data_IF_291847696828
#
_entry.id   IF_291847696828
#
_cell.length_a   1.000
_cell.length_b   1.000
_cell.length_c   1.000
_cell.angle_alpha   90.00
_cell.angle_beta   90.00
_cell.angle_gamma   90.00
#
_symmetry.space_group_name_H-M   'P 1'
#
loop_
_entity.id
_entity.type
_entity.pdbx_description
1 polymer ?
#
# COMPACT_ATOMS: atom_id res chain seq x y z
N UNK A 1 -24.38 48.26 -38.96
CA UNK A 1 -23.65 47.80 -37.58
C UNK A 1 -23.83 47.56 -36.62
N UNK A 2 -25.07 47.20 -35.75
CA UNK A 2 -25.65 46.92 -34.75
C UNK A 2 -25.93 45.29 -34.46
N UNK A 3 -25.33 44.57 -35.59
CA UNK A 3 -25.61 43.25 -35.91
C UNK A 3 -23.96 42.14 -34.82
N UNK A 4 -23.40 42.73 -35.50
CA UNK A 4 -21.83 42.62 -34.93
C UNK A 4 -21.03 43.01 -33.71
N UNK A 5 -21.76 44.08 -33.21
CA UNK A 5 -21.86 44.42 -31.72
C UNK A 5 -22.40 43.54 -30.70
N UNK A 6 -23.21 43.08 -30.89
CA UNK A 6 -24.33 41.90 -30.44
C UNK A 6 -23.46 40.51 -30.04
N UNK A 7 -23.16 39.90 -31.05
CA UNK A 7 -22.53 38.98 -30.87
C UNK A 7 -21.17 39.09 -30.13
N UNK A 8 -20.56 40.27 -30.32
CA UNK A 8 -19.10 40.72 -29.56
C UNK A 8 -19.58 40.67 -28.45
N UNK A 9 -20.71 40.96 -28.07
CA UNK A 9 -20.97 41.35 -26.22
C UNK A 9 -21.68 39.80 -25.94
N UNK A 10 -22.45 38.95 -26.82
CA UNK A 10 -22.48 37.52 -26.51
C UNK A 10 -20.82 37.12 -26.40
N UNK A 11 -20.03 36.98 -26.94
CA UNK A 11 -18.80 36.30 -26.58
C UNK A 11 -18.38 36.84 -25.74
N UNK A 12 -17.88 37.71 -25.61
CA UNK A 12 -17.66 38.24 -24.02
C UNK A 12 -18.34 37.94 -22.58
N UNK A 13 -19.58 37.94 -23.11
CA UNK A 13 -20.48 37.56 -21.78
C UNK A 13 -19.89 35.57 -21.51
N UNK A 14 -19.82 34.51 -22.42
CA UNK A 14 -19.87 33.73 -22.51
C UNK A 14 -18.02 33.11 -21.97
N UNK A 15 -16.98 34.29 -22.88
CA UNK A 15 -15.68 34.14 -22.07
C UNK A 15 -15.67 34.52 -20.23
N UNK A 16 -16.80 35.10 -19.75
CA UNK A 16 -16.88 35.32 -18.33
C UNK A 16 -17.55 34.04 -17.87
N UNK A 17 -18.40 33.67 -18.54
CA UNK A 17 -18.71 32.17 -18.26
C UNK A 17 -17.89 31.18 -18.04
N UNK A 18 -17.24 30.60 -18.78
CA UNK A 18 -15.73 30.10 -18.81
C UNK A 18 -14.89 30.67 -17.58
N UNK A 19 -14.83 31.82 -17.41
CA UNK A 19 -13.57 32.20 -16.28
C UNK A 19 -13.97 31.61 -14.88
N UNK A 20 -15.29 31.92 -14.86
CA UNK A 20 -15.82 31.90 -13.31
C UNK A 20 -16.13 30.63 -13.06
N UNK A 21 -16.43 28.84 -14.24
CA UNK A 21 -16.14 28.01 -14.21
C UNK A 21 -15.20 27.25 -14.14
N UNK A 22 -14.20 27.44 -14.67
CA UNK A 22 -12.60 27.17 -14.05
C UNK A 22 -12.25 28.12 -12.67
N UNK A 23 -12.47 29.57 -12.68
CA UNK A 23 -12.57 29.76 -10.76
C UNK A 23 -13.25 28.61 -10.04
N UNK A 24 -14.02 28.56 -10.05
CA UNK A 24 -15.14 27.56 -9.43
C UNK A 24 -14.53 26.48 -9.52
N UNK A 25 -14.02 25.71 -10.15
CA UNK A 25 -12.97 24.26 -10.12
C UNK A 25 -11.78 24.37 -9.63
N UNK A 26 -11.13 25.60 -9.41
CA UNK A 26 -10.02 26.09 -8.82
C UNK A 26 -10.44 26.15 -7.31
N UNK A 27 -11.29 26.91 -7.23
CA UNK A 27 -11.38 27.11 -5.58
C UNK A 27 -11.82 25.43 -5.13
N UNK A 28 -12.84 24.97 -5.77
CA UNK A 28 -12.81 23.57 -5.49
C UNK A 28 -12.16 22.36 -5.20
N UNK A 29 -11.19 22.65 -5.87
CA UNK A 29 -10.11 21.77 -6.05
C UNK A 29 -9.00 22.28 -5.04
N UNK A 30 -9.03 23.61 -4.61
CA UNK A 30 -8.26 24.10 -3.22
C UNK A 30 -8.76 24.32 -1.91
N UNK A 31 -10.25 24.54 -1.67
CA UNK A 31 -10.84 24.45 -0.44
C UNK A 31 -11.63 23.17 -0.07
N UNK A 32 -11.71 22.11 -1.23
CA UNK A 32 -12.41 20.73 -1.32
C UNK A 32 -11.84 19.24 -1.46
N UNK A 33 -10.65 19.73 -1.94
CA UNK A 33 -9.75 18.82 -1.95
C UNK A 33 -9.26 18.30 -0.32
N UNK A 34 -9.79 17.16 0.05
CA UNK A 34 -9.48 16.52 1.66
C UNK A 34 -8.23 16.48 1.28
N UNK A 35 -7.49 16.83 2.50
CA UNK A 35 -5.97 16.92 2.81
C UNK A 35 -5.97 15.65 3.27
N UNK A 36 -5.94 14.77 2.97
CA UNK A 36 -5.47 13.36 3.74
C UNK A 36 -4.25 13.44 4.53
N UNK A 37 -4.44 13.50 5.85
CA UNK A 37 -3.30 14.42 6.85
C UNK A 37 -2.12 13.07 6.83
N UNK A 38 -1.15 13.49 6.15
CA UNK A 38 0.32 12.85 5.72
C UNK A 38 0.10 11.93 7.32
N UNK A 39 -0.05 11.21 7.37
CA UNK A 39 1.01 10.10 8.31
C UNK A 39 2.27 10.12 8.25
N UNK A 40 2.81 10.28 9.85
CA UNK A 40 4.05 10.25 9.98
C UNK A 40 5.04 9.18 10.26
N UNK A 41 6.21 9.67 9.43
CA UNK A 41 7.17 7.95 9.87
C UNK A 41 7.76 7.97 11.14
N UNK A 42 7.31 7.31 11.74
CA UNK A 42 7.94 7.20 13.79
C UNK A 42 9.09 6.15 13.57
N UNK A 43 9.72 5.68 12.33
CA UNK A 43 11.13 5.19 12.56
C UNK A 43 11.80 4.60 11.38
N UNK A 44 12.82 4.47 11.02
CA UNK A 44 12.84 3.67 9.47
C UNK A 44 14.42 2.75 9.74
N UNK A 45 14.06 2.14 8.69
CA UNK A 45 15.47 0.97 8.22
C UNK A 45 16.04 1.64 6.77
N UNK A 46 16.89 2.89 6.81
CA UNK A 46 16.81 3.26 5.75
C UNK A 46 17.94 2.87 4.58
N UNK A 47 18.96 1.82 5.21
CA UNK A 47 19.55 0.67 4.44
C UNK A 47 18.85 -0.01 3.49
N UNK A 48 17.55 -0.37 4.20
CA UNK A 48 16.82 -1.61 3.59
C UNK A 48 15.25 -0.57 2.59
N UNK A 49 15.23 0.66 3.01
CA UNK A 49 13.95 1.00 2.57
C UNK A 49 12.68 0.76 2.69
N UNK A 50 12.86 0.70 4.21
CA UNK A 50 11.38 0.24 5.19
C UNK A 50 11.48 1.56 6.26
N UNK A 51 9.93 1.74 6.15
CA UNK A 51 9.12 3.22 7.18
C UNK A 51 8.39 2.37 8.22
N UNK A 52 8.54 2.70 9.17
CA UNK A 52 7.37 2.25 10.34
C UNK A 52 6.44 4.03 10.13
N UNK A 53 4.96 3.63 10.31
CA UNK A 53 4.28 4.75 10.35
C UNK A 53 3.28 5.17 11.40
N UNK A 54 2.75 6.39 11.75
CA UNK A 54 2.44 6.13 12.99
C UNK A 54 1.00 5.60 13.49
N UNK A 55 0.20 5.50 12.60
CA UNK A 55 -1.19 4.53 12.05
C UNK A 55 -0.74 3.36 12.03
N UNK A 56 0.14 2.19 11.95
CA UNK A 56 0.57 1.14 11.95
C UNK A 56 0.08 0.51 13.36
N UNK A 57 -0.77 -0.79 13.35
CA UNK A 57 -1.23 -1.30 14.49
C UNK A 57 -0.08 -1.63 15.56
N UNK A 58 -0.48 -2.29 16.93
CA UNK A 58 0.57 -2.48 17.55
C UNK A 58 1.25 -3.93 17.07
N UNK A 59 0.69 -4.52 16.35
CA UNK A 59 1.12 -6.19 15.90
C UNK A 59 2.05 -5.49 14.99
N UNK A 60 1.92 -4.79 13.62
CA UNK A 60 2.67 -4.29 12.77
C UNK A 60 4.07 -3.59 13.70
N UNK A 61 3.92 -2.94 14.25
CA UNK A 61 5.52 -2.44 15.41
C UNK A 61 5.86 -3.48 15.90
N UNK A 62 5.13 -4.12 16.97
CA UNK A 62 5.71 -4.92 17.18
C UNK A 62 6.92 -6.02 16.54
N UNK A 63 6.14 -6.64 15.22
CA UNK A 63 6.69 -7.49 14.15
C UNK A 63 7.96 -6.49 13.47
N UNK A 64 7.52 -5.03 13.32
CA UNK A 64 8.68 -4.18 12.92
C UNK A 64 9.99 -3.98 13.57
N UNK A 65 9.99 -4.04 15.02
CA UNK A 65 11.07 -3.87 15.71
C UNK A 65 11.86 -5.35 15.84
N UNK A 66 10.98 -6.68 14.90
CA UNK A 66 11.67 -7.64 15.36
C UNK A 66 12.58 -7.66 13.59
N UNK A 67 11.93 -6.91 12.91
CA UNK A 67 12.50 -6.83 11.44
C UNK A 67 13.94 -6.21 11.65
N UNK A 68 13.85 -4.67 12.64
CA UNK A 68 15.17 -4.03 12.54
C UNK A 68 16.19 -4.89 13.51
N UNK A 69 15.82 -5.52 14.45
CA UNK A 69 16.70 -6.35 14.95
C UNK A 69 17.21 -7.15 14.08
N UNK A 70 16.57 -7.88 13.14
CA UNK A 70 16.99 -9.07 12.57
C UNK A 70 18.07 -8.44 11.08
N UNK A 71 18.34 -7.03 10.91
CA UNK A 71 18.60 -6.21 10.07
C UNK A 71 19.70 -5.32 9.84
N UNK A 72 19.95 -5.20 11.58
CA UNK A 72 20.73 -4.56 12.35
C UNK A 72 22.08 -5.44 12.66
N UNK A 73 21.77 -6.75 12.33
CA UNK A 73 23.08 -8.12 12.91
C UNK A 73 24.14 -7.68 11.73
N UNK A 74 24.96 -7.91 11.54
CA UNK A 74 26.37 -8.17 11.05
C UNK A 74 26.21 -9.08 9.43
N UNK A 75 25.30 -10.33 10.25
CA UNK A 75 25.23 -11.52 9.56
C UNK A 75 23.59 -11.26 9.55
N UNK A 76 22.92 -11.29 8.54
CA UNK A 76 21.64 -11.15 8.37
C UNK A 76 21.08 -12.69 8.17
N UNK A 77 20.49 -12.97 8.74
CA UNK A 77 19.74 -14.57 8.79
C UNK A 77 18.26 -14.00 7.40
N UNK A 78 18.50 -14.34 6.36
CA UNK A 78 17.59 -14.27 5.52
C UNK A 78 16.49 -15.26 5.69
N UNK A 79 16.81 -16.31 6.32
CA UNK A 79 15.30 -17.02 6.33
C UNK A 79 14.32 -16.88 7.66
N UNK A 80 14.70 -15.87 8.54
CA UNK A 80 13.97 -15.34 9.86
C UNK A 80 13.87 -13.61 9.25
N UNK A 81 14.54 -13.39 8.12
CA UNK A 81 14.22 -12.04 7.43
C UNK A 81 12.86 -12.39 6.44
N UNK A 82 12.94 -13.15 5.11
CA UNK A 82 11.50 -13.58 4.77
C UNK A 82 10.57 -14.31 5.38
N UNK A 83 10.62 -14.76 6.67
CA UNK A 83 9.13 -15.04 7.17
C UNK A 83 8.97 -13.47 8.05
N UNK A 84 9.64 -12.58 8.09
CA UNK A 84 9.32 -11.05 8.66
C UNK A 84 8.56 -10.54 8.19
N UNK A 85 9.18 -10.07 6.93
CA UNK A 85 8.89 -9.19 5.71
C UNK A 85 7.11 -9.82 5.25
N UNK A 86 6.62 -11.42 5.51
CA UNK A 86 5.73 -11.97 4.88
C UNK A 86 4.35 -11.64 6.09
N UNK A 87 5.09 -11.40 7.49
CA UNK A 87 3.87 -11.09 8.20
C UNK A 87 3.73 -9.67 8.27
N UNK A 88 4.48 -8.96 7.82
CA UNK A 88 4.32 -7.61 8.11
C UNK A 88 3.83 -7.01 6.86
N UNK A 89 4.17 -7.29 5.50
CA UNK A 89 3.38 -7.46 4.32
C UNK A 89 1.74 -8.10 4.41
N UNK A 90 1.37 -9.52 5.21
CA UNK A 90 0.48 -9.81 5.57
C UNK A 90 -0.89 -8.38 6.44
N UNK A 91 -0.12 -8.04 7.58
CA UNK A 91 -0.56 -7.37 8.78
C UNK A 91 -0.89 -6.06 7.99
N UNK A 92 -0.07 -5.21 7.33
CA UNK A 92 -0.31 -4.26 6.74
C UNK A 92 -1.21 -4.79 5.36
N UNK A 93 -1.19 -5.08 4.53
CA UNK A 93 -1.95 -5.13 3.59
C UNK A 93 -3.72 -5.57 3.87
N UNK A 94 -3.86 -6.43 4.58
CA UNK A 94 -5.08 -6.54 5.03
C UNK A 94 -5.55 -6.05 6.33
N UNK A 95 -5.05 -5.28 7.00
CA UNK A 95 -5.44 -4.64 7.74
C UNK A 95 -6.21 -3.38 7.05
N UNK A 96 -7.08 -2.63 6.90
CA UNK A 96 -7.90 -1.83 6.03
C UNK A 96 -8.13 -1.02 7.15
N UNK A 97 -8.30 -1.10 8.07
CA UNK A 97 -8.98 0.22 9.63
C UNK A 97 -8.33 0.74 9.72
N UNK A 98 -6.77 0.91 9.67
CA UNK A 98 -6.15 1.92 9.58
C UNK A 98 -6.01 2.70 8.52
N UNK A 99 -6.36 2.38 7.58
CA UNK A 99 -6.28 3.03 5.92
C UNK A 99 -6.86 4.14 5.72
N UNK A 100 -5.90 5.26 5.41
CA UNK A 100 -6.51 6.64 4.81
C UNK A 100 -7.24 6.57 3.69
N UNK A 101 -7.31 5.90 2.58
CA UNK A 101 -8.30 6.24 1.46
C UNK A 101 -8.19 4.14 1.00
N UNK A 102 -9.08 4.42 0.05
CA UNK A 102 -8.14 3.50 -1.27
C UNK A 102 -6.72 3.54 -1.69
N UNK A 103 -6.63 4.55 -1.44
CA UNK A 103 -4.93 5.13 -2.66
C UNK A 103 -4.14 4.54 -1.43
N UNK A 104 -3.82 4.51 -0.04
CA UNK A 104 -3.04 3.71 1.05
C UNK A 104 -3.14 2.52 1.16
N UNK A 105 -2.25 2.03 -0.04
CA UNK A 105 -2.14 0.61 0.16
C UNK A 105 -1.02 0.18 0.68
N UNK A 106 -1.07 -0.90 1.67
CA UNK A 106 -0.38 -1.63 2.68
C UNK A 106 0.47 -2.62 2.07
N UNK A 107 1.77 -2.36 2.71
CA UNK A 107 2.28 -3.90 2.28
C UNK A 107 3.42 -3.54 0.61
N UNK A 108 3.41 -2.25 -0.03
CA UNK A 108 4.21 -2.07 -0.68
C UNK A 108 5.57 -2.17 -0.56
N UNK A 109 6.27 -1.81 -0.02
CA UNK A 109 7.72 -2.20 0.07
C UNK A 109 8.34 -3.04 0.52
N UNK A 110 7.39 -3.92 0.34
CA UNK A 110 8.19 -5.40 0.57
C UNK A 110 7.89 -5.93 -0.73
N UNK A 111 7.37 -5.03 -2.31
CA UNK A 111 7.11 -5.57 -3.40
C UNK A 111 7.91 -5.17 -4.22
N UNK A 112 8.64 -6.10 -4.97
CA UNK A 112 9.37 -5.72 -6.18
C UNK A 112 9.50 -4.80 -6.85
N UNK A 113 10.09 -3.94 -6.87
CA UNK A 113 9.76 -2.84 -7.34
C UNK A 113 9.36 -2.83 -9.10
N UNK A 114 9.83 -3.50 -9.67
CA UNK A 114 9.11 -3.50 -11.28
C UNK A 114 7.57 -3.97 -11.34
N UNK A 115 7.46 -4.48 -10.39
CA UNK A 115 6.07 -4.97 -10.29
C UNK A 115 4.87 -4.07 -9.09
N UNK A 116 5.24 -3.04 -8.49
CA UNK A 116 4.98 -2.66 -7.26
C UNK A 116 3.62 -1.78 -8.09
N UNK A 117 3.94 -0.65 -9.18
CA UNK A 117 2.62 0.07 -9.77
C UNK A 117 1.51 -1.11 -10.39
N UNK A 118 1.91 -1.75 -10.58
CA UNK A 118 0.76 -3.64 -11.10
C UNK A 118 -0.11 -3.65 -9.48
N UNK A 119 0.82 -4.35 -8.31
CA UNK A 119 0.21 -4.72 -7.15
C UNK A 119 -0.36 -3.59 -6.75
N UNK A 120 0.02 -2.12 -7.01
CA UNK A 120 -0.68 -0.91 -6.26
C UNK A 120 -1.93 -0.67 -7.25
N UNK A 121 -2.18 -0.99 -8.43
CA UNK A 121 -3.37 -0.42 -9.02
C UNK A 121 -4.41 -1.97 -8.70
N UNK A 122 -3.98 -2.92 -8.96
CA UNK A 122 -5.19 -4.33 -8.78
C UNK A 122 -5.20 -4.44 -7.77
N UNK A 123 -4.68 -3.54 -6.27
CA UNK A 123 -4.73 -3.88 -5.10
C UNK A 123 -6.37 -2.87 -4.82
N UNK A 124 -5.98 -1.51 -5.23
CA UNK A 124 -6.68 -0.10 -5.54
C UNK A 124 -7.82 -0.91 -6.36
N UNK A 125 -7.84 -1.17 -7.41
CA UNK A 125 -9.03 -1.95 -7.76
C UNK A 125 -9.86 -2.75 -7.58
N UNK A 126 -9.38 -3.26 -6.57
CA UNK A 126 -10.06 -4.92 -6.02
C UNK A 126 -10.21 -4.23 -4.81
N UNK A 127 -9.49 -4.62 -3.81
CA UNK A 127 -9.14 -5.12 -2.18
C UNK A 127 -9.53 -4.12 -1.71
N UNK A 128 -9.14 -2.57 -1.90
CA UNK A 128 -8.96 -1.57 -1.23
C UNK A 128 -10.20 -0.22 -2.24
N UNK A 129 -11.02 -0.94 -3.16
CA UNK A 129 -11.90 -0.61 -4.43
C UNK A 129 -12.79 0.39 -3.16
N UNK A 130 -13.24 -0.13 -1.73
CA UNK A 130 -14.71 0.61 -1.42
C UNK A 130 -13.55 1.43 0.01
N UNK A 131 -12.80 1.12 0.25
CA UNK A 131 -12.18 2.10 1.40
C UNK A 131 -12.34 3.23 0.74
N UNK A 132 -13.41 4.11 1.61
CA UNK A 132 -13.85 5.57 2.15
C UNK A 132 -12.57 6.61 2.39
N UNK A 133 -12.75 7.64 2.39
CA UNK A 133 -11.54 8.47 2.91
C UNK A 133 -11.79 9.04 4.37
N UNK A 134 -10.99 8.37 5.23
CA UNK A 134 -10.91 8.53 6.40
C UNK A 134 -11.18 10.13 6.38
N UNK A 135 -12.24 10.08 7.86
CA UNK A 135 -12.71 11.63 8.32
C UNK A 135 -13.66 10.92 9.43
N UNK A 136 -13.90 12.14 10.30
CA UNK A 136 -14.89 12.20 11.59
C UNK A 136 -16.20 11.39 11.30
N UNK A 137 -16.66 11.61 10.13
CA UNK A 137 -18.07 10.62 9.73
C UNK A 137 -17.73 9.58 8.62
N UNK A 138 -16.49 8.53 8.96
CA UNK A 138 -16.24 7.35 8.42
C UNK A 138 -17.02 6.67 9.46
N UNK A 139 -17.99 5.67 9.01
CA UNK A 139 -18.64 4.45 9.55
C UNK A 139 -18.64 3.51 9.43
N UNK A 140 -17.02 2.94 8.11
CA UNK A 140 -17.33 1.22 7.55
C UNK A 140 -16.55 0.52 8.43
N UNK A 141 -17.00 -0.53 9.13
CA UNK A 141 -16.53 -2.06 9.30
C UNK A 141 -15.37 -2.40 8.88
N UNK A 142 -14.01 -2.25 9.18
CA UNK A 142 -13.00 -3.06 8.14
C UNK A 142 -12.11 -3.96 9.30
N UNK A 143 -11.77 -5.11 8.24
CA UNK A 143 -10.77 -5.75 8.66
C UNK A 143 -9.22 -5.37 9.13
N UNK A 144 -8.97 -6.14 10.33
CA UNK A 144 -7.82 -5.86 11.58
C UNK A 144 -6.98 -7.01 11.69
N UNK A 145 -6.52 -7.66 10.89
CA UNK A 145 -4.97 -8.58 11.40
C UNK A 145 -5.33 -8.24 12.77
N UNK A 146 -5.48 -9.57 13.42
CA UNK A 146 -5.29 -9.59 15.21
C UNK A 146 -4.10 -10.12 15.21
N UNK A 147 -3.53 -12.02 14.58
CA UNK A 147 -2.59 -12.37 15.18
C UNK A 147 -1.85 -13.52 13.53
N UNK A 148 -0.86 -13.69 13.85
CA UNK A 148 -0.44 -14.51 12.55
C UNK A 148 -0.17 -15.40 13.48
N UNK A 149 -1.03 -16.73 12.91
CA UNK A 149 -1.05 -17.73 13.76
C UNK A 149 0.25 -18.84 13.10
N UNK A 150 0.63 -18.84 11.96
CA UNK A 150 1.78 -19.70 11.41
C UNK A 150 2.54 -19.15 10.82
N UNK A 151 3.93 -19.51 10.29
CA UNK A 151 4.61 -18.99 9.13
C UNK A 151 5.60 -20.55 9.28
N UNK A 152 5.65 -20.92 8.05
CA UNK A 152 6.40 -21.71 7.53
C UNK A 152 7.45 -20.99 6.29
N UNK A 153 8.43 -21.87 6.12
CA UNK A 153 9.69 -21.30 4.42
C UNK A 153 10.01 -22.58 4.38
N UNK A 154 10.30 -22.49 3.14
CA UNK A 154 11.28 -23.70 2.40
C UNK A 154 11.54 -22.83 1.27
N UNK A 155 13.24 -23.37 0.80
CA UNK A 155 13.48 -22.94 -0.37
C UNK A 155 13.28 -23.76 -1.37
N UNK A 156 12.98 -22.58 -2.62
CA UNK A 156 12.58 -22.71 -3.63
C UNK A 156 13.48 -22.08 -4.79
N UNK A 157 12.76 -21.81 -5.87
CA UNK A 157 13.30 -21.13 -7.56
C UNK A 157 12.37 -20.36 -7.53
N UNK A 158 12.71 -19.25 -8.20
CA UNK A 158 11.64 -18.24 -9.10
C UNK A 158 12.67 -18.22 -10.61
N UNK A 159 11.71 -17.95 -11.16
CA UNK A 159 11.89 -17.91 -12.84
C UNK A 159 11.15 -16.19 -13.04
N UNK A 160 11.89 -15.97 -13.70
CA UNK A 160 11.69 -14.55 -14.28
C UNK A 160 10.97 -14.54 -15.63
N UNK A 161 10.20 -13.55 -15.97
CA UNK A 161 9.51 -13.55 -17.54
C UNK A 161 10.84 -13.11 -18.53
N UNK A 162 12.15 -13.23 -18.08
CA UNK A 162 13.07 -13.21 -19.07
C UNK A 162 14.02 -14.86 -19.13
N UNK A 163 13.41 -15.63 -18.74
CA UNK A 163 13.86 -16.77 -18.30
C UNK A 163 15.10 -17.25 -16.82
N UNK A 164 15.59 -16.02 -16.81
CA UNK A 164 16.31 -16.07 -15.53
C UNK A 164 15.64 -16.87 -14.92
N UNK A 165 16.44 -17.72 -13.74
CA UNK A 165 16.44 -18.75 -12.55
C UNK A 165 17.19 -17.93 -11.68
N UNK A 166 16.57 -17.83 -10.16
CA UNK A 166 17.03 -17.47 -8.95
C UNK A 166 16.55 -18.10 -8.40
N UNK A 167 17.76 -19.47 -7.97
CA UNK A 167 17.88 -20.78 -6.92
C UNK A 167 17.78 -20.19 -5.49
N UNK A 168 17.75 -19.60 -5.05
CA UNK A 168 17.86 -18.84 -3.76
C UNK A 168 16.41 -18.28 -3.53
N UNK A 169 15.43 -18.55 -3.60
CA UNK A 169 14.39 -17.87 -3.13
C UNK A 169 13.92 -18.77 -2.30
N UNK A 170 13.06 -18.16 -1.21
CA UNK A 170 12.32 -18.54 -0.82
C UNK A 170 10.76 -18.52 -1.00
N UNK A 171 9.53 -19.72 -0.52
CA UNK A 171 8.49 -20.04 -0.41
C UNK A 171 8.04 -19.82 1.52
N UNK A 172 6.86 -18.65 1.53
CA UNK A 172 6.38 -18.32 2.43
C UNK A 172 4.93 -19.42 2.38
N UNK A 173 4.63 -19.93 3.69
CA UNK A 173 3.08 -20.50 3.75
C UNK A 173 3.14 -19.53 5.35
N UNK A 174 1.55 -18.92 5.17
CA UNK A 174 1.34 -18.03 5.96
C UNK A 174 -0.16 -18.29 6.48
N UNK A 175 -0.29 -18.12 7.59
CA UNK A 175 -2.03 -17.92 8.40
C UNK A 175 -2.21 -17.15 8.91
N UNK A 176 -3.23 -16.04 9.33
CA UNK A 176 -3.82 -14.87 10.33
C UNK A 176 -4.84 -15.40 10.48
N UNK A 177 -5.30 -14.67 11.76
CA UNK A 177 -6.93 -14.41 12.18
C UNK A 177 -6.93 -12.97 11.87
N UNK A 178 -8.10 -12.61 12.26
CA UNK A 178 -8.88 -10.83 12.26
C UNK A 178 -9.75 -11.07 13.61
N UNK A 179 -9.90 -9.64 13.84
CA UNK A 179 -10.46 -9.16 14.80
C UNK A 179 -12.11 -9.64 15.24
N UNK A 180 -12.32 -9.29 13.81
CA UNK A 180 -14.08 -9.82 13.23
C UNK A 180 -14.01 -10.08 11.66
N UNK A 181 -14.43 -11.48 11.36
CA UNK A 181 -14.19 -12.50 10.41
C UNK A 181 -15.43 -11.70 9.37
N UNK A 182 -14.64 -10.91 8.00
CA UNK A 182 -15.20 -10.27 7.23
C UNK A 182 -15.54 -11.15 5.68
N UNK A 183 -14.81 -12.39 5.80
CA UNK A 183 -15.10 -13.27 4.68
C UNK A 183 -13.46 -13.67 3.77
N UNK A 184 -12.41 -12.48 4.35
CA UNK A 184 -10.98 -12.06 3.78
C UNK A 184 -10.38 -13.42 4.08
N UNK A 185 -9.60 -13.57 3.05
CA UNK A 185 -8.50 -14.35 3.29
C UNK A 185 -7.74 -14.89 4.69
N UNK A 186 -7.33 -16.25 5.05
CA UNK A 186 -6.87 -16.30 5.69
C UNK A 186 -5.28 -17.06 6.09
N UNK A 187 -5.50 -17.11 4.97
CA UNK A 187 -3.91 -18.13 4.48
C UNK A 187 -3.73 -17.26 3.16
N UNK A 188 -2.08 -17.39 2.71
CA UNK A 188 -1.53 -17.33 1.55
C UNK A 188 0.06 -17.97 1.55
N UNK A 189 0.48 -18.17 0.53
CA UNK A 189 1.46 -18.44 -0.22
C UNK A 189 2.14 -17.25 -0.52
N UNK A 190 4.00 -17.02 -0.60
CA UNK A 190 4.25 -16.10 -1.09
C UNK A 190 5.93 -16.69 -1.70
N UNK A 191 6.39 -16.16 -2.88
CA UNK A 191 7.40 -15.91 -3.36
C UNK A 191 8.12 -15.05 -2.81
N UNK A 192 9.43 -14.94 -2.50
CA UNK A 192 10.36 -13.78 -2.00
C UNK A 192 11.54 -14.53 -2.47
N UNK A 193 12.70 -13.15 -3.16
CA UNK A 193 13.49 -13.07 -4.19
C UNK A 193 14.60 -12.10 -3.40
N UNK A 194 15.62 -12.28 -3.22
CA UNK A 194 16.67 -11.81 -2.95
C UNK A 194 17.46 -11.01 -4.23
N UNK A 195 17.60 -9.43 -3.97
CA UNK A 195 18.49 -8.86 -5.01
C UNK A 195 19.08 -7.53 -3.92
N UNK A 196 20.55 -8.10 -4.06
CA UNK A 196 21.85 -7.45 -3.40
C UNK A 196 21.78 -8.00 -1.98
N UNK A 197 21.30 -7.08 -0.92
CA UNK A 197 20.96 -7.53 0.17
C UNK A 197 19.52 -7.38 0.49
N UNK A 198 18.60 -7.10 -0.38
CA UNK A 198 17.13 -6.63 0.47
C UNK A 198 16.13 -8.05 0.01
N UNK A 199 15.32 -8.24 0.45
CA UNK A 199 14.14 -9.52 -0.42
C UNK A 199 13.20 -8.75 -0.29
N UNK A 200 12.35 -8.93 -1.68
CA UNK A 200 11.40 -8.60 -2.11
C UNK A 200 10.31 -9.61 -2.51
N UNK A 201 8.74 -9.88 -2.59
CA UNK A 201 7.82 -10.79 -2.87
C UNK A 201 7.78 -10.11 -4.53
N UNK A 202 7.44 -11.41 -5.03
CA UNK A 202 7.52 -11.46 -6.32
C UNK A 202 5.91 -12.37 -6.84
N UNK A 203 5.38 -13.04 -6.21
CA UNK A 203 4.35 -13.93 -5.95
C UNK A 203 3.43 -14.17 -4.63
N UNK A 204 2.37 -14.08 -4.81
CA UNK A 204 1.04 -14.56 -3.63
C UNK A 204 0.24 -15.19 -4.75
N UNK A 205 -0.39 -15.99 -3.60
CA UNK A 205 -1.57 -17.36 -4.34
C UNK A 205 -2.34 -17.82 -2.55
#
# INVERSE_FOLDING_TARGET
MKKKSKLKKILIILIILVIIAIIGILVYNFFFKNKEEEVKVIKSIPEYGYDLRENETKLYKDEFEKLDDILSKNDVDYEEYAKEIAKLFIIDFYTLSNKQSKNDIGGTDFIKESMRDNFIEEARSTFYRYIEVLSDNRNQDLPEVSEIKSVKIEDTSFTYSDDTVDDNAYRVTISWDYKEDFGYETKANMIIVREDKKLYIVEMD
#
